data_IF_417707589830
#
_entry.id   IF_417707589830
#
_cell.length_a   1.000
_cell.length_b   1.000
_cell.length_c   1.000
_cell.angle_alpha   90.00
_cell.angle_beta   90.00
_cell.angle_gamma   90.00
#
_symmetry.space_group_name_H-M   'P 1'
#
loop_
_entity.id
_entity.type
_entity.pdbx_description
1 polymer ?
#
# COMPACT_ATOMS: atom_id res chain seq x y z
N UNK A 1 -27.30 -35.07 34.74
CA UNK A 1 -28.41 -35.98 34.04
C UNK A 1 -27.79 -35.31 32.70
N UNK A 2 -27.21 -35.41 31.78
CA UNK A 2 -27.06 -34.92 29.93
C UNK A 2 -28.59 -34.94 29.83
N UNK A 3 -29.04 -34.51 28.69
CA UNK A 3 -29.94 -34.76 27.30
C UNK A 3 -29.13 -35.64 26.02
N UNK A 4 -29.88 -36.79 25.89
CA UNK A 4 -29.72 -37.91 24.65
C UNK A 4 -29.83 -37.19 23.52
N UNK A 5 -29.03 -37.54 22.54
CA UNK A 5 -29.25 -37.01 21.17
C UNK A 5 -28.29 -35.39 20.57
N UNK A 6 -27.26 -35.89 21.01
CA UNK A 6 -25.96 -34.99 20.07
C UNK A 6 -24.48 -36.54 19.86
N UNK A 7 -24.39 -37.11 18.78
CA UNK A 7 -23.63 -37.55 18.93
C UNK A 7 -22.06 -37.57 19.29
N UNK A 8 -21.49 -37.94 19.94
CA UNK A 8 -19.86 -37.48 20.49
C UNK A 8 -19.38 -36.57 18.94
N UNK A 9 -19.21 -35.46 18.67
CA UNK A 9 -18.38 -34.49 17.56
C UNK A 9 -16.58 -35.72 17.58
N UNK A 10 -16.81 -36.35 17.32
CA UNK A 10 -15.21 -36.98 17.06
C UNK A 10 -14.52 -36.44 16.29
N UNK A 11 -12.94 -35.68 17.12
CA UNK A 11 -12.03 -34.82 16.15
C UNK A 11 -11.15 -35.40 15.03
N UNK A 12 -11.91 -36.50 14.47
CA UNK A 12 -11.02 -37.58 13.50
C UNK A 12 -12.08 -37.51 12.22
N UNK A 13 -13.01 -36.90 12.05
CA UNK A 13 -13.65 -36.58 10.49
C UNK A 13 -13.36 -35.66 9.94
N UNK A 14 -12.28 -35.67 8.82
CA UNK A 14 -12.18 -34.42 7.77
C UNK A 14 -13.53 -34.25 7.05
N UNK A 15 -14.32 -33.64 7.60
CA UNK A 15 -15.44 -33.07 7.23
C UNK A 15 -15.26 -32.78 5.86
N UNK A 16 -15.79 -33.16 4.82
CA UNK A 16 -15.88 -32.87 3.36
C UNK A 16 -16.47 -31.69 3.04
N UNK A 17 -15.96 -30.27 3.81
CA UNK A 17 -16.28 -28.87 3.91
C UNK A 17 -15.09 -28.59 2.72
N UNK A 18 -13.69 -29.04 2.47
CA UNK A 18 -12.96 -28.81 1.36
C UNK A 18 -13.96 -28.45 -0.17
N UNK A 19 -14.06 -30.12 -0.65
CA UNK A 19 -14.69 -30.13 -1.92
C UNK A 19 -15.86 -28.89 -2.34
N UNK A 20 -16.73 -28.66 -1.49
CA UNK A 20 -17.84 -27.56 -1.31
C UNK A 20 -17.19 -26.45 -0.68
N UNK A 21 -16.40 -25.79 -0.45
CA UNK A 21 -15.27 -24.47 -0.33
C UNK A 21 -14.81 -24.24 -1.49
N UNK A 22 -14.13 -25.46 -2.50
CA UNK A 22 -13.50 -25.24 -3.32
C UNK A 22 -14.82 -25.14 -4.47
N UNK A 23 -15.90 -25.37 -4.44
CA UNK A 23 -16.75 -25.37 -5.52
C UNK A 23 -17.35 -23.71 -5.51
N UNK A 24 -17.51 -23.55 -3.91
CA UNK A 24 -18.15 -21.88 -3.97
C UNK A 24 -17.03 -21.42 -4.27
N UNK A 25 -15.37 -21.29 -4.23
CA UNK A 25 -14.15 -20.43 -4.51
C UNK A 25 -14.50 -20.52 -6.40
N UNK A 26 -14.32 -21.79 -6.72
CA UNK A 26 -14.76 -21.71 -8.22
C UNK A 26 -14.96 -20.78 -8.67
N UNK A 27 -16.67 -20.91 -8.55
CA UNK A 27 -17.89 -20.32 -8.49
C UNK A 27 -17.51 -18.93 -8.36
N UNK A 28 -17.27 -18.20 -7.33
CA UNK A 28 -16.72 -16.84 -7.29
C UNK A 28 -15.51 -16.26 -8.34
N UNK A 29 -14.68 -17.11 -8.42
CA UNK A 29 -13.50 -16.89 -9.40
C UNK A 29 -14.30 -16.86 -10.71
N UNK A 30 -15.08 -17.57 -11.41
CA UNK A 30 -15.93 -17.82 -12.41
C UNK A 30 -17.01 -16.00 -12.59
N UNK A 31 -17.78 -16.03 -11.54
CA UNK A 31 -18.15 -14.39 -11.24
C UNK A 31 -17.48 -13.62 -11.50
N UNK A 32 -16.29 -13.24 -10.85
CA UNK A 32 -15.74 -12.76 -10.96
C UNK A 32 -14.75 -12.29 -12.01
N UNK A 33 -14.73 -13.39 -12.55
CA UNK A 33 -13.87 -13.26 -14.03
C UNK A 33 -15.07 -12.87 -15.25
N UNK A 34 -16.27 -13.29 -14.84
CA UNK A 34 -17.03 -12.88 -15.98
C UNK A 34 -18.31 -11.35 -15.78
N UNK A 35 -17.85 -10.99 -14.58
CA UNK A 35 -18.43 -9.60 -13.64
C UNK A 35 -17.59 -8.77 -14.96
N UNK A 36 -18.59 -7.93 -15.39
CA UNK A 36 -18.43 -6.44 -15.87
C UNK A 36 -19.13 -5.27 -16.05
N UNK A 37 -18.84 -4.14 -16.28
CA UNK A 37 -19.21 -2.95 -15.55
C UNK A 37 -20.84 -3.17 -15.79
N UNK A 38 -21.06 -3.43 -16.85
CA UNK A 38 -22.98 -3.09 -17.24
C UNK A 38 -23.51 -3.95 -16.33
N UNK A 39 -23.18 -5.06 -16.09
CA UNK A 39 -23.88 -6.30 -15.12
C UNK A 39 -23.39 -5.82 -14.07
N UNK A 40 -22.68 -4.72 -13.25
CA UNK A 40 -22.28 -4.59 -12.29
C UNK A 40 -23.20 -3.43 -11.73
N UNK A 41 -23.70 -2.87 -12.36
CA UNK A 41 -24.42 -1.19 -12.71
C UNK A 41 -23.29 -0.26 -12.48
N UNK A 42 -23.79 0.92 -12.64
CA UNK A 42 -22.70 2.27 -12.68
C UNK A 42 -21.64 2.69 -12.13
N UNK A 43 -20.39 2.63 -12.65
CA UNK A 43 -19.43 2.77 -11.80
C UNK A 43 -19.36 4.10 -11.08
N UNK A 44 -19.33 4.25 -10.00
CA UNK A 44 -19.55 5.30 -9.24
C UNK A 44 -17.76 5.54 -8.68
N UNK A 45 -17.56 6.91 -8.36
CA UNK A 45 -16.34 6.98 -7.37
C UNK A 45 -15.98 6.51 -6.49
N UNK A 46 -17.51 5.94 -5.46
CA UNK A 46 -17.64 5.33 -4.15
C UNK A 46 -17.41 4.16 -4.33
N UNK A 47 -16.83 3.35 -3.14
CA UNK A 47 -16.40 2.14 -2.93
C UNK A 47 -17.59 1.58 -3.56
N UNK A 48 -17.17 -0.02 -4.82
CA UNK A 48 -18.25 -0.81 -5.39
C UNK A 48 -19.01 -1.86 -3.84
N UNK A 49 -20.19 -1.55 -3.72
CA UNK A 49 -20.66 -3.13 -3.04
C UNK A 49 -19.93 -4.69 -3.01
N UNK A 50 -19.51 -4.74 -4.24
CA UNK A 50 -18.49 -5.90 -4.31
C UNK A 50 -16.90 -6.30 -3.49
N UNK A 51 -16.68 -5.19 -3.68
CA UNK A 51 -15.26 -4.53 -2.46
C UNK A 51 -15.36 -5.35 -0.94
N UNK A 52 -16.57 -4.70 -0.10
CA UNK A 52 -17.54 -5.55 0.81
C UNK A 52 -17.65 -6.49 1.18
N UNK A 53 -18.36 -7.09 -0.09
CA UNK A 53 -18.38 -8.60 -0.28
C UNK A 53 -17.15 -9.39 -0.12
N UNK A 54 -16.50 -9.24 -1.14
CA UNK A 54 -14.97 -9.67 -1.05
C UNK A 54 -14.50 -10.13 0.32
N UNK A 55 -14.40 -8.32 1.01
CA UNK A 55 -13.40 -8.21 2.29
C UNK A 55 -14.42 -9.55 3.41
N UNK A 56 -15.25 -8.88 3.18
CA UNK A 56 -16.28 -10.08 4.42
C UNK A 56 -15.87 -11.45 4.26
N UNK A 57 -16.22 -12.25 2.80
CA UNK A 57 -15.69 -13.50 2.29
C UNK A 57 -14.07 -13.61 2.59
N UNK A 58 -13.37 -13.06 2.27
CA UNK A 58 -11.86 -13.35 2.22
C UNK A 58 -11.58 -13.00 4.50
N UNK A 59 -12.29 -12.42 4.98
CA UNK A 59 -11.85 -12.01 6.53
C UNK A 59 -12.59 -13.48 6.97
N UNK A 60 -13.79 -13.77 6.34
CA UNK A 60 -14.23 -15.05 7.04
C UNK A 60 -14.03 -16.62 6.82
N UNK A 61 -12.51 -16.33 5.63
CA UNK A 61 -11.96 -17.65 5.26
C UNK A 61 -10.58 -17.67 5.68
N UNK A 62 -9.90 -16.61 6.04
CA UNK A 62 -8.87 -16.73 6.90
C UNK A 62 -9.03 -16.72 8.00
N UNK A 63 -10.17 -16.17 8.88
CA UNK A 63 -10.33 -16.32 10.12
C UNK A 63 -10.55 -18.14 10.74
N UNK A 64 -10.89 -18.76 9.49
CA UNK A 64 -11.34 -20.23 9.50
C UNK A 64 -9.79 -20.92 9.18
N UNK A 65 -9.69 -20.62 8.62
CA UNK A 65 -7.71 -20.99 8.59
C UNK A 65 -6.70 -20.55 9.60
N UNK A 66 -6.80 -19.87 9.89
CA UNK A 66 -6.24 -19.32 11.37
C UNK A 66 -5.96 -20.32 12.31
N UNK A 67 -8.38 -20.74 12.39
CA UNK A 67 -8.26 -21.10 13.92
C UNK A 67 -8.04 -23.01 13.67
N UNK A 68 -8.22 -23.20 12.13
CA UNK A 68 -7.62 -24.77 11.64
C UNK A 68 -5.94 -24.93 11.63
N UNK A 69 -5.47 -24.04 11.51
CA UNK A 69 -4.01 -24.00 11.39
C UNK A 69 -3.43 -24.09 12.59
N UNK A 70 -3.72 -23.08 13.74
CA UNK A 70 -2.54 -22.71 14.55
C UNK A 70 -3.95 -23.91 16.10
N UNK A 71 -2.51 -24.76 16.57
CA UNK A 71 -3.23 -25.24 18.13
C UNK A 71 -3.61 -24.46 18.70
N UNK A 72 -4.63 -24.69 19.49
CA UNK A 72 -4.95 -23.79 20.69
C UNK A 72 -4.37 -23.99 21.93
N UNK A 73 -4.42 -22.44 22.17
CA UNK A 73 -3.68 -22.60 23.76
C UNK A 73 -4.44 -23.01 25.07
N UNK A 74 -3.37 -24.64 24.90
CA UNK A 74 -4.47 -25.58 25.93
C UNK A 74 -3.81 -26.95 25.87
N UNK A 75 -3.00 -26.76 26.56
CA UNK A 75 -1.90 -28.02 27.27
C UNK A 75 -0.53 -28.15 27.50
N UNK A 76 0.03 -26.80 28.48
CA UNK A 76 0.65 -26.77 29.70
C UNK A 76 0.00 -27.26 30.52
N UNK A 77 0.63 -28.54 30.82
CA UNK A 77 0.91 -29.59 32.11
C UNK A 77 1.11 -28.77 33.25
N UNK A 78 0.53 -29.66 34.57
CA UNK A 78 0.97 -28.45 35.76
C UNK A 78 2.73 -28.23 35.84
N UNK A 79 2.28 -26.92 36.55
CA UNK A 79 4.25 -26.77 36.97
C UNK A 79 4.57 -27.93 37.67
N UNK A 80 5.95 -28.31 37.37
CA UNK A 80 6.74 -28.36 38.25
C UNK A 80 7.37 -27.77 39.27
N UNK A 81 6.81 -27.90 40.76
CA UNK A 81 7.23 -27.21 42.03
C UNK A 81 9.02 -26.85 42.01
N UNK A 82 9.12 -25.70 42.43
CA UNK A 82 10.70 -24.91 42.60
C UNK A 82 11.27 -25.29 43.95
N UNK A 83 12.30 -26.04 44.01
CA UNK A 83 13.06 -25.65 45.33
C UNK A 83 14.07 -26.59 45.82
N UNK A 84 15.16 -26.38 45.51
CA UNK A 84 16.60 -27.01 46.25
C UNK A 84 17.66 -27.04 45.43
N UNK A 85 18.44 -25.65 45.25
CA UNK A 85 19.42 -25.53 46.60
C UNK A 85 20.60 -25.80 46.08
N UNK A 86 21.66 -25.62 45.51
CA UNK A 86 23.49 -26.26 45.64
C UNK A 86 24.20 -26.26 44.59
N UNK A 87 25.67 -25.59 44.82
CA UNK A 87 26.02 -24.68 43.41
C UNK A 87 27.66 -25.52 43.05
N UNK A 88 27.50 -25.02 41.90
CA UNK A 88 29.09 -25.30 41.09
C UNK A 88 30.01 -26.72 41.32
N UNK A 89 31.30 -26.92 40.29
CA UNK A 89 31.95 -25.90 39.44
C UNK A 89 32.77 -27.11 39.15
N UNK A 90 33.34 -26.62 37.66
CA UNK A 90 34.49 -27.19 36.56
C UNK A 90 34.97 -28.33 36.38
N UNK A 91 35.32 -28.31 35.50
CA UNK A 91 36.28 -27.90 34.61
C UNK A 91 37.27 -29.34 33.49
N UNK A 92 36.76 -29.28 32.49
CA UNK A 92 38.00 -29.45 31.10
C UNK A 92 38.61 -30.86 30.43
N UNK A 93 38.62 -30.46 29.51
CA UNK A 93 39.66 -32.12 28.89
C UNK A 93 38.72 -33.36 28.22
N UNK A 94 39.04 -33.66 27.31
CA UNK A 94 39.39 -33.48 25.67
C UNK A 94 39.91 -34.94 25.00
N UNK A 95 39.92 -34.82 23.90
CA UNK A 95 40.49 -35.66 22.53
C UNK A 95 39.87 -37.13 22.53
N UNK A 96 39.92 -37.16 21.54
CA UNK A 96 40.03 -36.76 19.93
C UNK A 96 39.73 -37.98 18.67
N UNK A 97 39.97 -37.72 17.40
CA UNK A 97 39.94 -38.33 16.28
C UNK A 97 38.68 -39.91 15.42
N UNK A 98 39.07 -39.37 14.06
CA UNK A 98 38.03 -40.11 13.18
C UNK A 98 37.14 -39.90 12.23
N UNK A 99 37.57 -39.74 11.10
CA UNK A 99 36.64 -39.81 9.67
C UNK A 99 36.82 -41.31 9.09
N UNK A 100 36.42 -41.36 7.75
CA UNK A 100 34.87 -41.70 7.41
C UNK A 100 34.76 -42.81 6.52
N UNK A 101 33.28 -42.69 5.74
CA UNK A 101 33.64 -44.03 5.11
C UNK A 101 32.07 -43.77 4.46
N UNK A 102 32.45 -42.93 2.53
CA UNK A 102 31.17 -43.01 1.81
C UNK A 102 29.89 -44.19 1.52
N UNK A 103 28.73 -43.79 0.90
CA UNK A 103 27.83 -44.73 -0.04
C UNK A 103 27.36 -43.92 -0.52
N UNK A 104 27.86 -43.63 -1.69
CA UNK A 104 26.93 -42.47 -3.07
C UNK A 104 26.29 -43.78 -3.46
N UNK A 105 24.41 -43.27 -3.30
CA UNK A 105 23.36 -44.32 -4.15
C UNK A 105 22.28 -43.61 -4.58
N UNK A 106 22.36 -43.36 -5.96
CA UNK A 106 21.08 -43.13 -6.48
C UNK A 106 19.68 -41.72 -6.33
N UNK A 107 19.91 -40.85 -6.74
CA UNK A 107 19.06 -39.96 -7.38
C UNK A 107 18.65 -40.36 -8.49
N UNK A 108 17.00 -40.62 -8.34
CA UNK A 108 15.84 -40.81 -9.78
C UNK A 108 14.59 -40.77 -9.31
N UNK A 109 14.48 -40.48 -8.45
CA UNK A 109 12.66 -40.22 -7.88
C UNK A 109 12.00 -39.34 -7.25
N UNK A 110 12.94 -38.11 -7.45
CA UNK A 110 12.17 -36.76 -6.65
C UNK A 110 11.18 -36.11 -7.30
N UNK A 111 10.84 -36.15 -8.75
CA UNK A 111 9.93 -35.23 -9.33
C UNK A 111 8.29 -35.43 -9.33
N UNK A 112 7.88 -36.80 -8.85
CA UNK A 112 6.34 -37.15 -9.38
C UNK A 112 5.89 -36.97 -7.35
N UNK A 113 6.03 -36.89 -6.52
CA UNK A 113 6.16 -36.98 -4.88
C UNK A 113 5.13 -35.97 -4.12
N UNK A 114 5.98 -34.87 -5.10
CA UNK A 114 5.60 -33.28 -4.95
C UNK A 114 4.00 -32.51 -4.88
N UNK A 115 3.22 -33.23 -5.71
CA UNK A 115 1.57 -32.52 -6.12
C UNK A 115 0.80 -33.13 -5.24
N UNK A 116 0.44 -34.54 -3.91
CA UNK A 116 0.29 -35.32 -3.09
C UNK A 116 0.23 -34.83 -2.30
N UNK A 117 0.94 -34.07 -1.49
CA UNK A 117 1.03 -33.58 -0.03
C UNK A 117 0.59 -32.16 0.51
N UNK A 118 0.51 -31.40 -0.55
CA UNK A 118 -0.06 -30.19 -0.29
C UNK A 118 -1.66 -30.37 0.64
N UNK A 119 -1.22 -29.78 2.04
CA UNK A 119 -2.41 -30.44 2.71
C UNK A 119 -3.69 -29.18 2.52
N UNK A 120 -5.22 -29.58 2.78
CA UNK A 120 -6.66 -29.10 2.86
C UNK A 120 -6.12 -27.46 2.55
N UNK A 121 -5.26 -26.69 3.95
CA UNK A 121 -4.88 -25.65 3.86
C UNK A 121 -4.36 -25.03 3.14
N UNK A 122 -3.23 -25.87 1.79
CA UNK A 122 -2.46 -25.35 1.48
C UNK A 122 -2.94 -25.05 0.20
N UNK A 123 -3.30 -25.71 -0.27
CA UNK A 123 -5.07 -25.49 -1.39
C UNK A 123 -5.71 -24.51 -0.88
N UNK A 124 -6.50 -24.84 -0.30
CA UNK A 124 -7.27 -23.34 -0.01
C UNK A 124 -6.69 -21.93 0.13
N UNK A 125 -5.33 -21.99 0.69
CA UNK A 125 -4.35 -20.94 0.66
C UNK A 125 -4.46 -20.54 -0.59
N UNK A 126 -3.85 -21.36 -1.96
CA UNK A 126 -3.65 -21.18 -3.19
C UNK A 126 -4.58 -20.48 -3.94
N UNK A 127 -5.88 -20.96 -3.46
CA UNK A 127 -7.20 -20.66 -4.31
C UNK A 127 -7.82 -19.40 -3.63
N UNK A 128 -7.33 -18.87 -2.35
CA UNK A 128 -7.41 -17.75 -2.02
C UNK A 128 -6.86 -16.88 -3.05
N UNK A 129 -5.02 -16.76 -2.72
CA UNK A 129 -4.25 -16.04 -3.50
C UNK A 129 -4.80 -15.65 -5.11
N UNK A 130 -5.23 -17.20 -5.83
CA UNK A 130 -5.93 -16.72 -7.41
C UNK A 130 -7.23 -15.65 -7.29
N UNK A 131 -8.08 -15.89 -5.97
CA UNK A 131 -8.92 -15.23 -6.03
C UNK A 131 -9.02 -13.68 -5.78
N UNK A 132 -7.84 -13.52 -4.86
CA UNK A 132 -7.26 -12.05 -4.50
C UNK A 132 -6.83 -11.42 -5.79
N UNK A 133 -6.04 -11.96 -6.42
CA UNK A 133 -5.42 -11.77 -8.10
C UNK A 133 -6.46 -11.64 -9.26
N UNK A 134 -7.86 -12.11 -9.27
CA UNK A 134 -8.78 -12.25 -9.86
C UNK A 134 -9.85 -10.64 -9.49
N UNK A 135 -10.32 -10.28 -8.16
CA UNK A 135 -10.59 -9.80 -7.82
C UNK A 135 -9.83 -8.24 -7.94
N UNK A 136 -8.70 -8.02 -7.66
CA UNK A 136 -7.92 -7.13 -8.20
C UNK A 136 -7.55 -6.67 -9.51
N UNK A 137 -7.64 -7.62 -9.86
CA UNK A 137 -7.66 -7.72 -11.86
C UNK A 137 -9.72 -6.60 -12.25
N UNK A 138 -10.15 -7.47 -11.50
CA UNK A 138 -11.69 -6.99 -11.85
C UNK A 138 -11.88 -5.36 -11.12
N UNK A 139 -10.85 -5.44 -10.27
CA UNK A 139 -11.23 -3.52 -9.89
C UNK A 139 -10.70 -2.78 -10.46
N UNK A 140 -9.21 -3.25 -11.07
CA UNK A 140 -8.77 -2.35 -12.40
C UNK A 140 -9.00 -2.03 -13.61
N UNK A 141 -10.09 -3.18 -13.73
CA UNK A 141 -10.54 -3.29 -15.18
C UNK A 141 -12.11 -2.04 -15.10
N UNK A 142 -12.59 -2.53 -13.67
CA UNK A 142 -13.60 -1.43 -13.37
C UNK A 142 -13.23 0.32 -13.25
N UNK A 143 -12.51 0.41 -12.94
CA UNK A 143 -11.31 1.33 -12.66
C UNK A 143 -11.19 2.54 -13.82
N UNK A 144 -10.60 1.20 -15.61
CA UNK A 144 -11.07 1.57 -17.05
C UNK A 144 -11.89 2.19 -17.28
N UNK A 145 -13.33 2.09 -16.87
CA UNK A 145 -14.44 2.63 -17.32
C UNK A 145 -14.97 3.93 -16.90
N UNK A 146 -14.15 4.26 -16.27
CA UNK A 146 -13.92 5.91 -15.47
C UNK A 146 -13.51 7.17 -17.14
N UNK A 147 -14.39 7.94 -17.11
CA UNK A 147 -13.94 9.09 -17.59
C UNK A 147 -12.76 9.51 -17.95
N UNK A 148 -12.00 9.70 -16.73
CA UNK A 148 -11.00 10.20 -16.36
C UNK A 148 -9.97 9.27 -15.49
N UNK A 149 -8.48 9.11 -15.75
CA UNK A 149 -7.65 8.20 -15.18
C UNK A 149 -7.78 8.44 -13.87
N UNK A 150 -8.09 10.21 -13.01
CA UNK A 150 -8.00 10.64 -11.63
C UNK A 150 -9.34 10.02 -11.03
N UNK A 151 -10.40 9.87 -11.94
CA UNK A 151 -11.76 9.38 -11.36
C UNK A 151 -11.54 7.64 -11.36
N UNK A 152 -10.50 7.19 -11.94
CA UNK A 152 -10.22 5.57 -12.04
C UNK A 152 -9.30 5.56 -10.29
N UNK A 153 -8.37 6.04 -10.27
CA UNK A 153 -7.63 6.21 -9.28
C UNK A 153 -8.48 6.55 -8.20
N UNK A 154 -9.35 7.19 -7.77
CA UNK A 154 -10.25 7.62 -7.04
C UNK A 154 -11.23 6.08 -6.53
N UNK A 155 -11.70 5.98 -7.29
CA UNK A 155 -12.49 4.55 -7.46
C UNK A 155 -11.66 3.59 -6.43
N UNK A 156 -10.54 3.20 -7.18
CA UNK A 156 -9.19 2.16 -6.55
C UNK A 156 -9.10 2.71 -5.14
N UNK A 157 -8.96 3.78 -4.47
CA UNK A 157 -8.04 4.47 -3.28
C UNK A 157 -9.67 3.57 -2.76
N UNK A 158 -10.67 3.90 -2.95
CA UNK A 158 -12.06 4.02 -2.80
C UNK A 158 -12.19 2.58 -1.97
N UNK A 159 -11.85 1.67 -2.70
CA UNK A 159 -12.42 0.30 -3.14
C UNK A 159 -11.36 -0.56 -2.04
N UNK A 160 -10.17 0.28 -2.15
CA UNK A 160 -8.78 -0.66 -1.47
C UNK A 160 -9.04 0.08 0.37
N UNK A 161 -9.60 1.31 0.51
CA UNK A 161 -9.83 1.49 1.52
C UNK A 161 -10.84 0.91 2.76
N UNK A 162 -11.83 0.63 1.92
CA UNK A 162 -12.92 -0.12 2.38
C UNK A 162 -12.75 -1.44 2.83
N UNK A 163 -11.79 -2.44 1.65
CA UNK A 163 -11.45 -3.69 1.99
C UNK A 163 -10.21 -3.79 3.31
N UNK A 164 -9.09 -2.86 3.28
CA UNK A 164 -8.64 -2.66 4.10
C UNK A 164 -9.06 -2.34 5.37
N UNK A 165 -9.77 -1.49 6.11
CA UNK A 165 -11.05 -1.49 7.51
C UNK A 165 -11.60 -2.35 7.52
N UNK A 166 -12.42 -3.15 6.66
CA UNK A 166 -13.08 -4.07 7.05
C UNK A 166 -12.01 -5.49 7.57
N UNK A 167 -11.37 -5.92 6.97
CA UNK A 167 -9.91 -7.07 7.11
C UNK A 167 -8.78 -6.24 8.18
N UNK A 168 -8.68 -4.88 8.89
CA UNK A 168 -8.39 -4.83 9.91
C UNK A 168 -9.45 -5.01 11.07
N UNK A 169 -10.60 -4.36 11.00
CA UNK A 169 -11.77 -4.35 11.98
C UNK A 169 -12.07 -5.93 12.43
N UNK A 170 -11.99 -6.79 11.42
CA UNK A 170 -12.45 -8.53 11.62
C UNK A 170 -11.03 -9.19 12.69
N UNK A 171 -9.65 -8.48 12.03
CA UNK A 171 -8.60 -8.95 12.74
C UNK A 171 -7.96 -10.20 11.94
N UNK A 172 -8.46 -9.87 10.42
CA UNK A 172 -8.01 -10.74 9.51
C UNK A 172 -6.33 -10.45 9.29
N UNK A 173 -5.32 -10.69 9.76
CA UNK A 173 -3.98 -10.07 9.61
C UNK A 173 -3.33 -11.47 8.63
N UNK A 174 -3.17 -11.10 7.05
CA UNK A 174 -2.68 -12.19 6.01
C UNK A 174 -1.64 -11.22 5.02
N UNK A 175 -1.70 -11.79 4.12
CA UNK A 175 -0.61 -11.54 2.66
C UNK A 175 -1.60 -10.21 2.34
N UNK A 176 -2.93 -10.79 2.24
CA UNK A 176 -4.14 -10.06 1.19
C UNK A 176 -3.91 -8.68 2.12
N UNK A 177 -4.15 -8.60 3.39
CA UNK A 177 -4.41 -7.11 4.15
C UNK A 177 -3.14 -6.32 3.37
N UNK A 178 -2.18 -7.10 3.69
CA UNK A 178 -0.71 -6.10 3.22
C UNK A 178 -0.59 -5.93 1.51
N UNK A 179 -1.15 -6.72 1.05
CA UNK A 179 -1.11 -6.36 -0.53
C UNK A 179 -2.18 -4.87 -0.85
N UNK A 180 -3.26 -5.34 -0.14
CA UNK A 180 -4.08 -3.66 0.10
C UNK A 180 -3.51 -2.55 0.02
N UNK A 181 -3.11 -2.88 1.56
CA UNK A 181 -2.16 -1.55 2.01
C UNK A 181 -1.54 -1.18 0.89
N UNK A 182 -0.32 -2.39 0.65
CA UNK A 182 0.30 -1.31 -0.59
C UNK A 182 0.00 -1.12 -2.14
N UNK A 183 -1.22 -1.28 -1.87
CA UNK A 183 -1.58 -1.61 -3.35
C UNK A 183 -2.66 0.09 -3.23
N UNK A 184 -3.26 0.57 -1.70
CA UNK A 184 -3.87 1.86 -1.49
C UNK A 184 -2.42 3.26 -1.37
N UNK A 185 -1.49 2.45 -0.87
CA UNK A 185 -0.16 3.59 -0.55
C UNK A 185 0.18 4.06 -2.04
N UNK A 186 -0.20 3.21 -2.86
CA UNK A 186 0.63 3.30 -4.27
C UNK A 186 -0.59 4.38 -4.73
N UNK A 187 -1.92 4.01 -4.86
CA UNK A 187 -3.05 4.71 -5.77
C UNK A 187 -2.66 5.71 -4.47
N UNK A 188 -2.53 6.00 -3.48
CA UNK A 188 -2.77 7.68 -3.06
C UNK A 188 -1.37 8.20 -3.38
N UNK A 189 -0.50 8.09 -3.88
CA UNK A 189 0.91 8.47 -3.88
C UNK A 189 0.63 9.14 -5.72
N UNK A 190 -0.47 8.06 -6.09
CA UNK A 190 -0.58 8.28 -8.22
C UNK A 190 -1.86 10.20 -7.78
N UNK A 191 -2.79 9.52 -6.78
CA UNK A 191 -4.05 10.80 -7.02
C UNK A 191 -2.69 12.25 -6.51
N UNK A 192 -1.70 12.24 -5.39
CA UNK A 192 -1.66 13.44 -5.01
C UNK A 192 -0.51 13.84 -6.57
N UNK A 193 0.00 12.83 -6.79
CA UNK A 193 0.51 13.70 -8.44
C UNK A 193 -0.55 14.20 -9.15
N UNK A 194 -1.56 13.64 -9.74
CA UNK A 194 -2.41 13.75 -10.79
C UNK A 194 -2.93 14.85 -9.95
N UNK A 195 -3.84 15.20 -8.50
CA UNK A 195 -4.28 16.04 -7.99
C UNK A 195 -3.40 17.78 -8.09
N UNK A 196 -1.74 17.88 -7.78
CA UNK A 196 -1.48 18.95 -7.98
C UNK A 196 -1.19 19.35 -9.46
N UNK A 197 -1.12 18.19 -10.65
CA UNK A 197 -0.67 18.48 -12.04
C UNK A 197 -2.03 19.06 -12.16
N UNK A 198 -3.19 18.99 -12.15
CA UNK A 198 -4.51 19.84 -12.05
C UNK A 198 -4.67 20.93 -11.95
N UNK A 199 -3.78 21.52 -11.43
CA UNK A 199 -3.49 22.67 -11.02
C UNK A 199 -2.70 23.63 -12.03
N UNK A 200 -3.09 24.03 -13.06
CA UNK A 200 -2.07 24.82 -14.08
C UNK A 200 -0.75 25.32 -13.71
N UNK A 201 -0.95 26.16 -12.32
CA UNK A 201 0.15 27.14 -12.28
C UNK A 201 0.88 26.53 -11.29
N UNK A 202 0.49 25.55 -10.73
CA UNK A 202 1.26 23.80 -10.09
C UNK A 202 2.22 23.25 -10.93
N UNK A 203 1.56 22.83 -12.55
CA UNK A 203 1.82 22.20 -13.20
C UNK A 203 3.07 22.79 -13.63
N UNK A 204 2.93 24.20 -13.91
CA UNK A 204 4.02 24.82 -15.22
C UNK A 204 5.14 25.11 -13.93
N UNK A 205 5.02 25.30 -12.66
CA UNK A 205 6.28 25.49 -11.40
C UNK A 205 6.89 23.93 -11.48
N UNK A 206 5.76 23.33 -11.72
CA UNK A 206 6.18 21.36 -11.05
C UNK A 206 7.51 21.15 -12.32
N UNK A 207 7.01 21.58 -13.99
CA UNK A 207 7.35 21.37 -14.69
C UNK A 207 8.94 22.15 -14.71
N UNK A 208 8.89 23.22 -14.66
CA UNK A 208 10.25 24.37 -14.80
C UNK A 208 11.27 23.38 -13.09
N UNK A 209 10.65 23.00 -12.16
CA UNK A 209 11.55 22.65 -10.98
C UNK A 209 12.41 20.96 -11.91
N UNK A 210 11.44 19.87 -12.22
CA UNK A 210 11.96 18.95 -13.02
C UNK A 210 12.81 19.54 -14.43
N UNK A 211 12.84 20.44 -15.07
CA UNK A 211 13.57 20.82 -16.62
C UNK A 211 14.78 20.83 -15.56
N UNK A 212 14.76 22.52 -14.59
CA UNK A 212 16.05 22.32 -14.18
C UNK A 212 17.05 21.94 -13.18
N UNK A 213 16.21 20.39 -12.82
CA UNK A 213 17.10 19.79 -11.76
C UNK A 213 17.96 18.68 -13.14
N UNK A 214 17.51 18.61 -13.96
CA UNK A 214 17.66 17.49 -15.44
C UNK A 214 18.95 18.20 -15.49
N UNK A 215 18.32 19.60 -15.71
CA UNK A 215 19.76 20.15 -16.68
C UNK A 215 20.81 20.00 -15.19
N UNK A 216 20.90 20.29 -14.45
CA UNK A 216 21.67 20.52 -13.24
C UNK A 216 22.61 19.04 -13.23
N UNK A 217 21.62 17.74 -13.15
CA UNK A 217 22.30 16.52 -13.78
C UNK A 217 23.09 16.61 -14.32
N UNK A 218 23.18 16.68 -15.27
CA UNK A 218 23.85 17.10 -17.25
C UNK A 218 25.03 17.50 -16.36
N UNK A 219 24.75 18.57 -16.30
CA UNK A 219 26.17 19.62 -15.92
C UNK A 219 26.98 19.19 -14.93
N UNK A 220 26.85 18.48 -13.94
CA UNK A 220 27.56 18.06 -13.02
C UNK A 220 28.43 16.46 -13.73
N UNK A 221 27.96 15.58 -14.70
CA UNK A 221 28.20 15.05 -15.53
C UNK A 221 28.97 15.31 -16.35
N UNK A 222 29.60 16.17 -16.71
CA UNK A 222 30.24 16.71 -17.71
C UNK A 222 31.68 17.75 -16.99
N UNK A 223 32.41 16.81 -16.83
CA UNK A 223 33.61 17.45 -16.59
C UNK A 223 34.66 18.46 -17.21
N UNK A 224 33.56 19.62 -17.72
CA UNK A 224 34.28 20.93 -18.47
C UNK A 224 33.78 22.08 -17.14
N UNK A 225 34.54 22.98 -16.53
CA UNK A 225 34.12 24.01 -16.28
C UNK A 225 34.30 25.28 -17.12
N UNK A 226 32.75 25.32 -17.14
CA UNK A 226 32.35 26.53 -17.82
C UNK A 226 31.86 27.88 -16.57
N UNK A 227 32.93 28.55 -16.48
CA UNK A 227 33.31 30.06 -15.39
C UNK A 227 32.33 30.86 -16.51
N UNK A 228 31.46 31.38 -16.01
CA UNK A 228 30.54 32.85 -16.16
C UNK A 228 29.25 32.41 -17.15
N UNK A 229 28.90 31.47 -17.41
CA UNK A 229 27.24 31.11 -17.77
C UNK A 229 26.32 32.06 -17.28
N UNK A 230 25.63 32.61 -18.63
CA UNK A 230 24.28 33.42 -18.45
C UNK A 230 22.70 32.49 -17.31
N UNK A 231 22.33 33.23 -16.64
CA UNK A 231 21.17 32.48 -15.67
C UNK A 231 20.76 31.62 -16.69
N UNK A 232 20.34 30.26 -16.17
CA UNK A 232 20.28 28.75 -16.96
C UNK A 232 18.46 28.84 -17.43
N UNK A 233 18.19 29.91 -16.78
CA UNK A 233 16.70 30.09 -16.91
C UNK A 233 16.57 32.05 -17.54
N UNK A 234 15.77 31.69 -18.43
CA UNK A 234 14.86 33.44 -18.53
C UNK A 234 14.21 33.91 -17.11
N UNK A 235 14.98 34.86 -16.70
CA UNK A 235 14.19 35.73 -15.73
C UNK A 235 12.87 35.84 -15.96
N UNK A 236 12.48 36.14 -16.82
CA UNK A 236 11.17 36.54 -17.30
C UNK A 236 10.00 35.65 -16.87
N UNK A 237 10.54 33.84 -17.35
CA UNK A 237 9.49 33.05 -16.88
C UNK A 237 9.47 32.65 -15.31
N UNK A 238 10.75 33.02 -14.53
CA UNK A 238 10.60 32.62 -13.68
C UNK A 238 9.98 33.84 -12.78
N UNK A 239 10.14 34.73 -12.92
CA UNK A 239 9.54 35.70 -12.55
C UNK A 239 7.81 35.81 -12.28
N UNK A 240 7.34 35.25 -13.67
CA UNK A 240 6.02 35.04 -13.90
C UNK A 240 5.50 33.91 -13.24
N UNK A 241 6.16 32.42 -12.91
CA UNK A 241 5.71 31.42 -12.52
C UNK A 241 6.31 32.10 -10.56
N UNK A 242 6.65 32.70 -10.42
CA UNK A 242 6.57 33.29 -8.92
C UNK A 242 5.15 33.80 -8.35
N UNK A 243 5.28 35.33 -9.31
CA UNK A 243 3.61 36.15 -9.28
C UNK A 243 2.68 34.92 -9.15
N UNK A 244 3.03 33.67 -9.68
CA UNK A 244 1.39 33.29 -10.25
C UNK A 244 1.02 31.88 -9.08
N UNK A 245 2.08 31.71 -8.60
CA UNK A 245 2.39 31.20 -7.41
C UNK A 245 1.94 31.50 -6.39
N UNK A 246 2.77 32.88 -5.93
CA UNK A 246 2.07 33.90 -4.86
C UNK A 246 0.79 34.41 -4.79
N UNK A 247 0.47 34.64 -6.06
CA UNK A 247 -1.03 35.29 -6.01
C UNK A 247 -2.32 33.25 -6.08
N UNK A 248 -2.16 32.46 -5.78
CA UNK A 248 -2.65 31.57 -5.99
C UNK A 248 -2.90 30.10 -5.07
N UNK A 249 -1.43 30.25 -4.60
CA UNK A 249 -1.24 29.30 -3.82
C UNK A 249 -2.47 28.58 -2.26
N UNK A 250 -2.80 29.37 -1.64
CA UNK A 250 -3.53 29.27 -0.58
C UNK A 250 -4.80 29.11 -1.32
N UNK A 251 -5.68 29.79 -2.78
CA UNK A 251 -6.55 28.75 -3.06
C UNK A 251 -6.64 27.86 -3.64
N UNK A 252 -5.46 27.11 -3.81
CA UNK A 252 -4.83 25.95 -3.96
C UNK A 252 -5.24 24.62 -2.97
N UNK A 253 -4.39 25.47 -2.01
CA UNK A 253 -4.65 24.44 -1.28
C UNK A 253 -6.20 24.42 -0.69
N UNK A 254 -7.12 25.29 -0.68
CA UNK A 254 -8.23 25.24 -0.51
C UNK A 254 -9.16 24.37 -1.43
N UNK A 255 -9.17 24.67 -2.65
CA UNK A 255 -9.02 23.52 -3.51
C UNK A 255 -8.54 22.07 -3.71
N UNK A 256 -7.40 22.21 -2.97
CA UNK A 256 -7.03 20.66 -2.98
C UNK A 256 -8.00 19.65 -1.47
N UNK A 257 -8.25 20.87 -0.61
CA UNK A 257 -9.11 20.63 0.70
C UNK A 257 -10.34 20.37 0.07
N UNK A 258 -10.83 21.02 -0.70
CA UNK A 258 -12.45 20.46 -1.02
C UNK A 258 -12.23 19.19 -2.17
N UNK A 259 -11.70 19.01 -2.87
CA UNK A 259 -11.05 18.05 -3.68
C UNK A 259 -11.54 16.86 -3.26
N UNK A 260 -10.22 16.75 -2.07
CA UNK A 260 -10.16 15.73 -1.23
C UNK A 260 -11.00 15.42 -0.36
N UNK A 261 -11.92 15.98 0.31
CA UNK A 261 -13.32 16.24 1.52
C UNK A 261 -14.77 15.36 0.27
N UNK A 262 -14.51 15.80 -1.29
CA UNK A 262 -16.00 15.30 -2.11
C UNK A 262 -15.11 13.87 -2.41
N UNK A 263 -14.09 13.61 -2.53
CA UNK A 263 -13.29 12.37 -3.02
C UNK A 263 -13.77 11.10 -2.40
N UNK A 264 -13.53 11.51 -0.90
CA UNK A 264 -13.15 10.77 -0.10
C UNK A 264 -13.76 10.69 1.40
N UNK A 265 -15.01 9.73 1.18
CA UNK A 265 -16.29 9.97 2.38
C UNK A 265 -15.47 9.31 3.76
N UNK A 266 -14.39 8.82 3.85
CA UNK A 266 -13.94 8.11 4.86
C UNK A 266 -12.69 8.97 5.72
N UNK A 267 -13.04 9.91 6.66
CA UNK A 267 -12.20 10.69 7.16
C UNK A 267 -10.77 10.76 7.34
N UNK A 268 -10.56 9.15 7.80
CA UNK A 268 -9.06 8.57 8.05
C UNK A 268 -8.49 8.59 6.58
N UNK A 269 -8.61 8.00 5.42
CA UNK A 269 -8.34 8.39 4.43
C UNK A 269 -8.09 9.59 3.53
N UNK A 270 -9.16 10.17 3.33
CA UNK A 270 -9.01 11.86 3.64
C UNK A 270 -7.79 12.45 4.00
N UNK A 271 -7.89 12.44 5.10
CA UNK A 271 -7.00 13.40 6.19
C UNK A 271 -5.16 13.10 5.25
N UNK A 272 -5.12 11.46 5.26
CA UNK A 272 -3.99 11.12 5.34
C UNK A 272 -3.62 11.41 3.45
N UNK A 273 -4.80 11.39 2.95
CA UNK A 273 -3.95 11.85 1.37
C UNK A 273 -3.98 13.46 1.67
N UNK A 274 -5.08 14.52 2.17
CA UNK A 274 -5.29 16.04 2.38
C UNK A 274 -3.14 15.96 2.33
N UNK A 275 -2.88 15.17 3.89
CA UNK A 275 -1.27 15.47 4.36
C UNK A 275 -0.32 15.06 3.23
N UNK A 276 -0.58 14.00 2.93
CA UNK A 276 0.25 13.46 1.57
C UNK A 276 0.38 14.81 0.45
N UNK A 277 -0.58 15.35 -0.27
CA UNK A 277 -0.69 16.17 -0.82
C UNK A 277 -0.52 17.67 -0.82
N UNK A 278 0.01 18.07 0.33
CA UNK A 278 -0.15 19.35 0.98
C UNK A 278 1.39 19.41 1.44
N UNK A 279 2.25 18.33 1.98
CA UNK A 279 3.46 18.01 1.84
C UNK A 279 4.39 18.08 0.96
N UNK A 280 3.80 17.09 -0.28
CA UNK A 280 3.82 17.40 -1.51
C UNK A 280 4.20 18.37 -2.31
N UNK A 281 3.35 19.38 -2.35
CA UNK A 281 2.95 20.72 -2.62
C UNK A 281 4.19 21.64 -1.98
N UNK A 282 4.65 21.11 -0.37
CA UNK A 282 5.30 21.84 0.00
C UNK A 282 7.44 21.89 -0.62
N UNK A 283 7.17 20.50 -0.72
CA UNK A 283 8.37 19.64 -1.43
C UNK A 283 8.56 20.81 -2.81
N UNK A 284 7.74 20.30 -4.10
CA UNK A 284 7.73 21.02 -4.64
C UNK A 284 8.12 21.96 -4.90
N UNK A 285 7.51 23.11 -3.97
CA UNK A 285 8.02 24.77 -3.59
C UNK A 285 9.20 24.70 -3.40
N UNK A 286 9.59 23.93 -2.22
CA UNK A 286 11.55 24.14 -1.57
C UNK A 286 12.01 23.86 -2.75
N UNK A 287 11.83 23.09 -3.71
CA UNK A 287 12.75 22.33 -4.56
C UNK A 287 12.56 23.79 -5.50
N UNK A 288 11.66 24.29 -5.53
CA UNK A 288 11.54 25.14 -6.71
C UNK A 288 12.29 26.77 -6.17
N UNK A 289 12.22 26.53 -4.66
CA UNK A 289 13.37 28.46 -3.94
C UNK A 289 14.85 27.63 -4.37
N UNK A 290 15.07 26.24 -4.20
CA UNK A 290 16.33 25.83 -4.48
C UNK A 290 17.17 26.10 -5.69
N UNK A 291 16.04 25.62 -6.71
CA UNK A 291 16.89 25.80 -7.95
C UNK A 291 16.84 27.28 -8.38
N UNK A 292 16.01 28.25 -8.07
CA UNK A 292 16.45 29.90 -7.99
C UNK A 292 17.31 30.25 -7.45
N UNK A 293 17.74 29.74 -6.12
CA UNK A 293 18.98 30.00 -5.18
C UNK A 293 20.44 29.53 -6.14
N UNK A 294 20.39 28.43 -6.74
CA UNK A 294 21.61 28.20 -7.49
C UNK A 294 21.60 29.15 -8.55
N UNK A 295 20.49 28.84 -9.53
CA UNK A 295 20.37 29.45 -10.63
C UNK A 295 21.30 31.13 -10.11
N UNK A 296 20.62 31.94 -9.57
CA UNK A 296 21.12 33.31 -9.68
C UNK A 296 22.09 33.71 -8.28
N UNK A 297 23.19 33.74 -8.91
CA UNK A 297 24.05 34.17 -7.58
C UNK A 297 24.01 35.64 -7.00
N UNK A 298 23.04 36.37 -7.84
CA UNK A 298 22.48 38.11 -7.24
C UNK A 298 21.27 37.61 -7.39
N UNK A 299 20.54 37.45 -6.16
CA UNK A 299 19.19 37.50 -6.37
C UNK A 299 18.21 38.86 -7.30
N UNK A 300 17.70 38.59 -8.27
CA UNK A 300 16.93 39.51 -8.58
C UNK A 300 15.89 39.85 -7.89
N UNK A 301 15.56 41.08 -8.03
CA UNK A 301 14.57 42.00 -7.29
C UNK A 301 13.07 41.39 -7.00
N UNK A 302 12.73 40.38 -7.88
CA UNK A 302 11.48 39.62 -8.12
C UNK A 302 11.78 38.69 -6.65
N UNK A 303 12.83 38.03 -6.28
CA UNK A 303 12.71 37.39 -5.11
C UNK A 303 12.54 37.88 -3.76
N UNK A 304 12.42 39.12 -3.52
CA UNK A 304 11.69 39.75 -2.47
C UNK A 304 9.95 39.17 -2.65
N UNK A 305 9.04 38.78 -3.88
CA UNK A 305 8.02 37.78 -3.84
C UNK A 305 7.89 36.43 -3.39
N UNK A 306 9.20 36.12 -3.35
CA UNK A 306 8.73 34.33 -2.39
C UNK A 306 8.10 34.20 -1.24
N UNK A 307 7.04 33.62 -1.22
CA UNK A 307 6.33 33.05 -0.54
C UNK A 307 7.24 32.54 0.65
N UNK A 308 7.17 32.75 1.90
CA UNK A 308 8.08 31.90 3.18
C UNK A 308 8.05 30.43 3.20
N UNK A 309 8.30 29.53 3.33
CA UNK A 309 7.97 28.24 3.16
C UNK A 309 7.08 28.03 5.13
N UNK A 310 7.83 28.65 5.72
CA UNK A 310 6.61 28.87 6.96
C UNK A 310 5.45 28.97 6.77
N UNK A 311 5.32 30.14 6.44
CA UNK A 311 4.03 30.86 6.14
C UNK A 311 2.90 29.74 5.27
N UNK A 312 3.46 29.80 4.04
CA UNK A 312 2.35 28.12 3.80
C UNK A 312 2.71 26.60 4.62
N UNK A 313 3.71 26.70 5.44
CA UNK A 313 3.38 25.74 6.12
C UNK A 313 2.24 25.91 7.73
N UNK A 314 2.70 26.88 7.80
CA UNK A 314 1.23 27.50 9.15
C UNK A 314 -0.13 27.27 8.25
N UNK A 315 -0.41 27.53 7.08
CA UNK A 315 -1.67 27.43 6.45
C UNK A 315 -2.12 25.77 6.58
N UNK A 316 -1.14 25.22 6.05
CA UNK A 316 -1.14 23.89 5.56
C UNK A 316 -1.03 23.18 7.06
N UNK A 317 -0.86 23.55 7.93
CA UNK A 317 -1.12 23.01 9.42
C UNK A 317 -2.08 23.41 9.82
N UNK A 318 -3.44 24.86 9.36
CA UNK A 318 -4.73 24.64 9.24
C UNK A 318 -5.50 23.13 8.77
N UNK A 319 -5.50 22.94 7.58
CA UNK A 319 -6.46 21.85 7.33
C UNK A 319 -5.50 20.81 7.73
N UNK A 320 -4.37 20.83 8.34
CA UNK A 320 -4.06 19.14 8.79
C UNK A 320 -4.31 18.97 10.53
N UNK A 321 -4.69 20.00 11.06
CA UNK A 321 -4.32 20.40 12.25
C UNK A 321 -6.59 20.60 12.56
N UNK A 322 -7.18 20.73 11.77
CA UNK A 322 -8.49 20.05 11.76
C UNK A 322 -9.12 19.00 12.23
N UNK A 323 -8.03 18.15 12.64
CA UNK A 323 -7.96 16.74 13.59
C UNK A 323 -7.59 16.98 14.94
#
# INVERSE_FOLDING_TARGET
RRPPFLPPFSPRAPIPLCPRHKMLLDSQVRAIRAADADRLGGVELHPHYISRRYAEFISSVLLILYRTGGGGPGSTGPPANPGQIGPRTGLVRGTAAGNPAGSVGSSLAEDAGSIFSRGPGEILLADLAAVHEDFVALLRRLAGEHQTPKDGIVFLINNYDQIVQILEERRAIGTELRSFEDMLLQQRELFVEEELLDHGHLNNMIAFVRAAERQAMMDSGSACGRSGAAPPFDPHVVEGLLRDFAATWKKTIERINRNVLSYFSSFRNGMEILKQALTQLLLYYTRFQDVIRKAYRKLPSFCKDLVSTTVILAEIKKYALAI
#
